data_IF_612940055424
#
_entry.id   IF_612940055424
#
_cell.length_a   1.000
_cell.length_b   1.000
_cell.length_c   1.000
_cell.angle_alpha   90.00
_cell.angle_beta   90.00
_cell.angle_gamma   90.00
#
_symmetry.space_group_name_H-M   'P 1'
#
loop_
_entity.id
_entity.type
_entity.pdbx_description
1 polymer ?
#
# COMPACT_ATOMS: atom_id res chain seq x y z
N UNK A 1 -8.61 -39.43 -12.20
CA UNK A 1 -7.36 -39.13 -12.82
C UNK A 1 -7.34 -37.72 -12.73
N UNK A 2 -6.84 -36.70 -12.21
CA UNK A 2 -6.98 -35.22 -12.06
C UNK A 2 -5.90 -34.85 -13.04
N UNK A 3 -6.37 -34.89 -14.63
CA UNK A 3 -5.15 -34.43 -15.41
C UNK A 3 -5.09 -32.97 -15.25
N UNK A 4 -4.38 -32.60 -14.25
CA UNK A 4 -3.71 -30.84 -13.75
C UNK A 4 -3.16 -30.70 -15.30
N UNK A 5 -3.39 -29.25 -15.87
CA UNK A 5 -2.96 -28.63 -17.15
C UNK A 5 -1.22 -28.18 -17.08
N UNK A 6 -0.63 -29.08 -17.69
CA UNK A 6 1.24 -28.41 -17.72
C UNK A 6 1.51 -27.43 -17.35
N UNK A 7 0.57 -26.02 -17.13
CA UNK A 7 1.04 -24.91 -16.40
C UNK A 7 1.04 -24.53 -15.09
N UNK A 8 0.01 -25.78 -14.25
CA UNK A 8 -0.23 -25.62 -13.28
C UNK A 8 1.05 -26.66 -12.95
N UNK A 9 1.42 -27.69 -13.53
CA UNK A 9 2.27 -28.57 -12.96
C UNK A 9 3.85 -27.43 -12.60
N UNK A 10 3.78 -26.90 -13.80
CA UNK A 10 4.96 -25.89 -13.93
C UNK A 10 5.16 -24.86 -13.14
N UNK A 11 3.69 -24.02 -12.44
CA UNK A 11 3.96 -22.88 -11.98
C UNK A 11 3.95 -23.86 -10.55
N UNK A 12 3.61 -24.76 -9.78
CA UNK A 12 3.94 -25.25 -8.85
C UNK A 12 5.53 -25.52 -8.63
N UNK A 13 6.57 -26.22 -9.34
CA UNK A 13 7.69 -26.83 -9.95
C UNK A 13 8.50 -25.78 -9.62
N UNK A 14 8.22 -24.29 -9.70
CA UNK A 14 8.99 -23.29 -10.25
C UNK A 14 9.31 -22.60 -8.50
N UNK A 15 9.13 -23.41 -7.38
CA UNK A 15 8.79 -23.08 -5.95
C UNK A 15 8.57 -20.86 -6.09
N UNK A 16 7.55 -20.31 -7.15
CA UNK A 16 6.77 -18.91 -6.87
C UNK A 16 6.61 -18.77 -5.54
N UNK A 17 6.92 -19.19 -4.65
CA UNK A 17 6.40 -18.45 -3.55
C UNK A 17 8.00 -18.08 -2.43
N UNK A 18 8.47 -17.81 -4.08
CA UNK A 18 9.92 -17.17 -3.00
C UNK A 18 10.68 -15.91 -3.61
N UNK A 19 10.39 -14.93 -4.66
CA UNK A 19 11.11 -14.51 -5.68
C UNK A 19 11.07 -12.52 -5.33
N UNK A 20 9.96 -12.50 -4.69
CA UNK A 20 10.49 -11.00 -3.70
C UNK A 20 9.19 -10.90 -2.67
N UNK A 21 10.05 -10.82 -1.01
CA UNK A 21 9.09 -10.42 -0.01
C UNK A 21 8.19 -9.18 -0.55
N UNK A 22 6.88 -9.72 -0.92
CA UNK A 22 5.61 -8.42 -0.91
C UNK A 22 5.98 -7.95 0.46
N UNK A 23 5.88 -6.96 1.08
CA UNK A 23 5.69 -6.19 2.47
C UNK A 23 4.40 -6.45 2.64
N UNK A 24 4.05 -7.00 4.08
CA UNK A 24 2.81 -7.28 4.24
C UNK A 24 1.68 -5.99 4.30
N UNK A 25 0.65 -6.18 3.74
CA UNK A 25 -0.15 -5.18 3.19
C UNK A 25 -0.94 -5.44 4.48
N UNK A 26 -1.10 -3.83 4.40
CA UNK A 26 -1.69 -3.65 5.67
C UNK A 26 -3.03 -3.09 5.68
N UNK A 27 -3.10 -2.06 4.28
CA UNK A 27 -4.48 -1.21 3.96
C UNK A 27 -4.47 -0.32 2.88
N UNK A 28 -5.30 0.28 2.46
CA UNK A 28 -5.26 1.66 1.62
C UNK A 28 -5.37 3.07 3.08
N UNK A 29 -4.63 4.04 1.62
CA UNK A 29 -4.88 5.69 2.37
C UNK A 29 -5.94 5.84 2.41
N UNK A 30 -6.27 7.20 2.56
CA UNK A 30 -7.55 8.03 2.33
C UNK A 30 -7.55 8.03 0.35
N UNK A 31 -6.33 8.14 0.05
CA UNK A 31 -6.38 8.56 -1.75
C UNK A 31 -6.32 7.19 -2.00
N UNK A 32 -6.44 6.00 -1.38
CA UNK A 32 -6.25 4.75 -2.21
C UNK A 32 -4.71 4.49 -2.45
N UNK A 33 -4.10 4.51 -1.70
CA UNK A 33 -2.21 4.55 -2.00
C UNK A 33 -2.20 3.23 -1.23
N UNK A 34 -1.28 2.29 -1.46
CA UNK A 34 -1.14 0.89 -0.55
C UNK A 34 -0.45 1.21 0.77
N UNK A 35 -0.69 1.00 1.82
CA UNK A 35 -0.02 1.00 2.89
C UNK A 35 0.36 -0.14 3.52
N UNK A 36 1.67 -0.38 3.71
CA UNK A 36 2.23 -1.43 4.08
C UNK A 36 2.93 -1.56 5.15
N UNK A 37 3.11 -2.54 6.07
CA UNK A 37 3.39 -2.79 7.43
C UNK A 37 4.79 -1.96 7.62
N UNK A 38 5.00 -1.39 8.46
CA UNK A 38 5.83 -0.68 8.53
C UNK A 38 6.15 0.64 8.09
N UNK A 39 5.18 1.45 6.82
CA UNK A 39 4.83 2.34 7.03
C UNK A 39 4.67 3.39 7.94
N UNK A 40 5.08 4.90 8.01
CA UNK A 40 4.97 5.91 8.88
C UNK A 40 3.08 6.34 8.15
N UNK A 41 2.62 5.99 9.52
CA UNK A 41 0.79 6.45 9.02
C UNK A 41 0.71 7.53 9.98
N UNK A 42 -0.93 8.63 9.54
CA UNK A 42 -1.38 9.82 10.77
C UNK A 42 -2.49 9.36 10.56
N UNK A 43 -3.34 9.59 12.36
CA UNK A 43 -4.89 8.90 11.83
C UNK A 43 -5.55 10.10 12.33
N UNK A 44 -6.58 10.37 11.31
CA UNK A 44 -7.42 11.54 11.80
C UNK A 44 -8.88 11.02 11.79
N UNK A 45 -8.99 10.88 13.25
CA UNK A 45 -10.45 10.08 13.31
C UNK A 45 -10.29 8.32 12.64
N UNK A 46 -11.41 8.21 11.90
CA UNK A 46 -11.49 7.26 11.22
C UNK A 46 -10.30 6.76 9.61
N UNK A 47 -10.28 7.81 9.27
CA UNK A 47 -9.14 8.24 8.31
C UNK A 47 -7.99 7.75 8.75
N UNK A 48 -7.28 6.87 8.04
CA UNK A 48 -5.80 6.70 7.49
C UNK A 48 -5.09 7.23 6.59
N UNK A 49 -3.97 8.14 6.78
CA UNK A 49 -3.15 9.04 5.76
C UNK A 49 -1.65 8.88 5.83
N UNK A 50 -0.94 8.28 4.88
CA UNK A 50 -0.06 7.82 4.69
C UNK A 50 1.11 9.33 5.22
N UNK A 51 1.95 9.09 5.53
CA UNK A 51 2.72 10.43 6.02
C UNK A 51 3.22 10.91 4.80
N UNK A 52 3.51 9.97 3.85
CA UNK A 52 4.34 11.07 2.53
C UNK A 52 2.92 11.76 1.94
N UNK A 53 1.50 11.79 1.90
CA UNK A 53 1.02 12.07 1.65
C UNK A 53 -0.09 12.74 2.42
N UNK A 54 0.44 13.53 3.69
CA UNK A 54 0.15 14.49 4.60
C UNK A 54 -0.47 15.39 3.57
N UNK A 55 0.25 15.74 3.70
CA UNK A 55 0.61 17.77 3.21
C UNK A 55 -0.30 17.76 2.35
N UNK A 56 -0.88 16.84 1.50
CA UNK A 56 -1.60 16.73 0.11
C UNK A 56 -2.86 16.65 0.80
N UNK A 57 -3.18 15.75 1.89
CA UNK A 57 -4.77 15.37 2.46
C UNK A 57 -4.75 17.25 2.88
N UNK A 58 -3.93 17.23 3.79
CA UNK A 58 -3.95 19.02 4.48
C UNK A 58 -4.61 20.09 3.75
N UNK A 59 -4.00 20.28 2.45
CA UNK A 59 -4.08 20.99 1.52
C UNK A 59 -5.66 20.32 0.56
N UNK A 60 -5.66 19.58 0.30
CA UNK A 60 -6.65 18.86 -0.97
C UNK A 60 -7.96 19.20 -0.03
N UNK A 61 -7.96 18.49 0.97
CA UNK A 61 -9.14 17.56 1.75
C UNK A 61 -9.68 18.98 2.95
N UNK A 62 -8.13 19.64 3.74
CA UNK A 62 -8.74 20.30 4.91
C UNK A 62 -8.45 21.90 4.42
N UNK A 63 -8.09 22.03 3.35
CA UNK A 63 -8.03 23.19 3.01
C UNK A 63 -7.01 24.13 3.54
N UNK A 64 -6.19 24.01 3.87
CA UNK A 64 -4.63 24.33 4.68
C UNK A 64 -4.02 24.88 3.07
N UNK A 65 -3.27 26.44 3.72
CA UNK A 65 -2.22 26.48 2.80
C UNK A 65 -1.27 26.66 3.26
N UNK A 66 0.21 26.22 2.94
CA UNK A 66 1.48 26.21 2.88
C UNK A 66 1.97 27.27 2.42
N UNK A 67 2.57 28.03 3.21
CA UNK A 67 3.77 29.35 3.36
C UNK A 67 4.87 29.01 3.47
N UNK A 68 5.99 29.36 2.90
CA UNK A 68 7.51 29.90 3.35
C UNK A 68 7.38 31.61 3.68
N UNK A 69 7.50 31.41 5.37
CA UNK A 69 8.27 33.47 5.58
C UNK A 69 9.31 33.71 5.75
N UNK A 70 9.37 34.66 4.77
CA UNK A 70 11.38 35.31 4.42
C UNK A 70 11.24 36.20 5.56
#
# INVERSE_FOLDING_TARGET
>A
MDLEHPAVTRANRTDFANMVAQPEHFGIDYFGDEILVGDDVVIDGQEIILKSNMERYLSEVCGFTFQTVG
#
